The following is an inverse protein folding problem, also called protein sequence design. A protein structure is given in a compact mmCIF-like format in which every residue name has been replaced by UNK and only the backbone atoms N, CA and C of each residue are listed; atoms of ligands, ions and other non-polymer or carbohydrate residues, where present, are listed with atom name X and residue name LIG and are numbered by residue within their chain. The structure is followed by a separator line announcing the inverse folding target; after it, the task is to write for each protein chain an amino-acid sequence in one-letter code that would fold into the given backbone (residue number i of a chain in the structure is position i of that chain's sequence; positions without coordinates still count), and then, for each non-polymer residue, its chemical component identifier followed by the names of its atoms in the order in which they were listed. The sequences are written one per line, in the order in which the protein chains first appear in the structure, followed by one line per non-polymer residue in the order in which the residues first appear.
data_IF_315076302379
#
_entry.id   IF_315076302379
#
_cell.length_a   1.000
_cell.length_b   1.000
_cell.length_c   1.000
_cell.angle_alpha   90.00
_cell.angle_beta   90.00
_cell.angle_gamma   90.00
#
_symmetry.space_group_name_H-M   'P 1'
#
loop_
_entity.id
_entity.type
_entity.pdbx_description
1 polymer ?
#
# COMPACT_ATOMS: atom_id res chain seq x y z
N UNK A 1 -43.84 11.03 0.90
CA UNK A 1 -42.73 12.74 0.74
C UNK A 1 -42.36 13.43 1.56
N UNK A 2 -42.51 13.67 3.13
CA UNK A 2 -41.86 13.87 3.78
C UNK A 2 -40.64 13.38 4.56
N UNK A 3 -41.41 11.78 4.22
CA UNK A 3 -40.31 11.03 5.25
C UNK A 3 -38.60 10.67 3.56
N UNK A 4 -38.98 10.62 2.88
CA UNK A 4 -38.34 10.31 1.77
C UNK A 4 -37.31 12.13 1.87
N UNK A 5 -37.70 12.86 1.66
CA UNK A 5 -36.81 14.11 1.85
C UNK A 5 -36.16 14.17 3.12
N UNK A 6 -36.45 14.18 3.98
CA UNK A 6 -35.68 13.30 5.35
C UNK A 6 -34.52 12.73 4.69
N UNK A 7 -34.62 11.36 4.86
CA UNK A 7 -33.93 10.18 4.31
C UNK A 7 -32.62 10.98 3.50
N UNK A 8 -33.12 11.60 2.55
CA UNK A 8 -32.14 12.74 1.48
C UNK A 8 -31.02 13.36 2.15
N UNK A 9 -31.93 13.83 2.91
CA UNK A 9 -31.08 15.08 3.85
C UNK A 9 -29.45 14.48 5.05
N UNK A 10 -30.00 13.19 5.75
CA UNK A 10 -29.56 12.83 6.44
C UNK A 10 -28.63 11.96 5.41
N UNK A 11 -28.62 11.19 4.45
CA UNK A 11 -27.37 10.89 3.25
C UNK A 11 -26.73 12.15 3.19
N UNK A 12 -26.85 12.60 2.61
CA UNK A 12 -26.06 14.14 2.35
C UNK A 12 -25.47 14.71 2.82
N UNK A 13 -25.41 14.72 4.55
CA UNK A 13 -25.29 14.77 5.53
C UNK A 13 -23.84 13.91 5.66
N UNK A 14 -23.36 12.64 5.11
CA UNK A 14 -21.88 12.36 5.67
C UNK A 14 -20.66 12.23 4.97
N UNK A 15 -20.85 13.69 3.99
CA UNK A 15 -19.33 14.07 3.43
C UNK A 15 -18.76 14.87 4.84
N UNK A 16 -18.30 13.88 5.36
CA UNK A 16 -17.25 15.06 6.63
C UNK A 16 -16.19 15.37 6.02
N UNK A 17 -15.84 16.76 5.76
CA UNK A 17 -14.52 17.43 5.19
C UNK A 17 -13.55 16.82 6.26
N UNK A 18 -12.90 15.38 6.34
CA UNK A 18 -11.81 15.33 6.78
C UNK A 18 -10.83 16.38 6.46
N UNK A 19 -10.12 16.91 7.71
CA UNK A 19 -9.52 18.27 7.33
C UNK A 19 -8.47 17.10 6.09
N UNK A 20 -7.49 18.23 5.01
CA UNK A 20 -6.63 17.19 4.44
C UNK A 20 -5.70 17.07 5.70
N UNK A 21 -5.05 15.40 5.56
CA UNK A 21 -3.65 15.41 6.44
C UNK A 21 -2.84 16.14 6.20
N UNK A 22 -1.99 16.39 6.63
CA UNK A 22 -0.63 16.84 6.15
C UNK A 22 0.33 15.97 6.11
N UNK A 23 1.01 15.27 4.43
CA UNK A 23 1.26 13.87 4.35
C UNK A 23 2.71 14.09 4.38
N UNK A 24 3.27 15.62 4.59
CA UNK A 24 4.64 15.63 4.68
C UNK A 24 5.86 14.60 5.65
N UNK A 25 6.55 14.17 4.98
CA UNK A 25 7.09 13.36 5.69
C UNK A 25 8.71 14.54 6.94
N UNK A 26 8.59 13.92 7.99
CA UNK A 26 9.33 14.89 8.94
C UNK A 26 10.50 13.93 9.53
N UNK A 27 11.89 14.84 9.69
CA UNK A 27 13.11 14.50 9.81
C UNK A 27 12.84 14.36 11.39
N UNK A 28 13.89 13.63 12.11
CA UNK A 28 14.03 13.36 13.21
C UNK A 28 15.30 12.88 13.66
N UNK A 29 15.68 12.44 14.98
CA UNK A 29 17.05 11.78 15.18
C UNK A 29 16.71 10.74 16.21
N UNK A 30 17.21 9.60 16.07
CA UNK A 30 16.72 8.45 17.15
C UNK A 30 17.56 8.29 18.20
N UNK A 31 16.88 7.80 19.25
CA UNK A 31 17.95 8.36 20.79
C UNK A 31 19.66 7.62 20.14
N UNK A 32 19.72 6.85 19.53
CA UNK A 32 21.20 6.45 19.36
C UNK A 32 21.91 7.42 18.43
N UNK A 33 21.53 8.70 17.79
CA UNK A 33 21.59 10.01 16.67
C UNK A 33 21.84 9.66 15.46
N UNK A 34 20.79 8.79 15.16
CA UNK A 34 20.48 8.17 13.79
C UNK A 34 19.56 9.45 13.27
N UNK A 35 19.66 9.68 11.96
CA UNK A 35 19.04 10.28 11.27
C UNK A 35 18.10 9.55 10.45
N UNK A 36 16.17 9.82 10.74
CA UNK A 36 15.43 9.26 10.38
C UNK A 36 14.18 10.21 9.57
N UNK A 37 13.41 9.42 9.13
CA UNK A 37 12.57 9.89 8.10
C UNK A 37 11.21 9.58 8.74
N UNK A 38 9.97 10.08 9.40
CA UNK A 38 9.43 9.47 9.99
C UNK A 38 7.77 9.96 8.70
N UNK A 39 7.02 9.27 8.45
CA UNK A 39 5.85 9.30 7.74
C UNK A 39 4.64 8.83 8.27
N UNK A 40 3.80 10.06 7.91
CA UNK A 40 2.17 9.96 8.78
C UNK A 40 1.68 8.64 8.77
N UNK A 41 1.73 7.98 7.70
CA UNK A 41 1.26 6.50 8.11
C UNK A 41 2.22 5.77 9.09
N UNK A 42 2.91 6.13 10.21
CA UNK A 42 3.08 5.45 11.15
C UNK A 42 4.86 4.67 10.57
N UNK A 43 4.88 4.67 9.06
CA UNK A 43 6.24 4.26 8.82
C UNK A 43 7.52 5.31 8.72
N UNK A 44 8.87 4.33 9.10
CA UNK A 44 9.43 5.14 9.38
C UNK A 44 10.77 4.62 8.48
N UNK A 45 11.61 5.47 7.92
CA UNK A 45 12.77 4.85 7.42
C UNK A 45 14.20 5.59 7.75
N UNK A 46 14.92 4.71 7.62
CA UNK A 46 16.72 6.07 7.92
C UNK A 46 16.83 6.90 6.60
N UNK A 47 17.78 7.97 6.88
CA UNK A 47 17.67 9.10 6.04
C UNK A 47 18.94 8.45 5.60
N UNK A 48 19.95 7.86 5.81
CA UNK A 48 21.25 7.02 5.30
C UNK A 48 20.83 6.10 4.11
N UNK A 49 21.13 6.08 3.00
CA UNK A 49 20.63 5.45 2.16
C UNK A 49 20.92 3.91 2.67
N UNK A 50 22.39 3.57 2.92
CA UNK A 50 22.71 2.21 3.08
C UNK A 50 22.17 1.90 3.99
N UNK A 51 21.89 2.24 5.51
CA UNK A 51 21.26 1.78 6.57
C UNK A 51 20.10 1.78 6.11
N UNK A 52 18.77 2.21 5.37
CA UNK A 52 17.35 2.09 4.66
C UNK A 52 17.74 0.81 3.90
N UNK A 53 18.58 0.82 2.96
CA UNK A 53 18.50 -0.64 2.54
C UNK A 53 18.91 -1.73 3.50
N UNK A 54 19.58 -1.63 4.49
CA UNK A 54 19.77 -2.67 5.21
C UNK A 54 18.59 -3.51 6.04
N UNK A 55 17.89 -2.24 6.28
CA UNK A 55 16.56 -1.98 7.17
C UNK A 55 15.98 -2.73 6.24
N UNK A 56 15.34 -2.65 5.12
CA UNK A 56 14.68 -3.01 4.39
C UNK A 56 14.59 -4.21 4.11
N UNK A 57 16.17 -4.99 4.20
CA UNK A 57 16.87 -6.71 4.06
C UNK A 57 16.11 -7.45 4.91
N UNK A 58 16.28 -6.72 6.15
CA UNK A 58 15.98 -7.32 7.69
C UNK A 58 14.29 -7.29 7.53
N UNK A 59 13.54 -6.14 7.49
CA UNK A 59 12.44 -6.28 7.25
C UNK A 59 11.76 -7.37 6.20
N UNK A 60 12.08 -7.91 5.28
CA UNK A 60 11.73 -8.66 4.20
C UNK A 60 11.83 -10.38 4.44
N UNK A 61 12.79 -10.46 5.66
CA UNK A 61 12.95 -11.69 6.46
C UNK A 61 11.51 -12.63 7.07
N UNK A 62 10.81 -10.91 8.01
CA UNK A 62 10.03 -11.70 8.43
C UNK A 62 8.65 -12.01 7.55
N UNK A 63 8.10 -13.51 7.66
CA UNK A 63 7.06 -13.80 7.10
C UNK A 63 5.56 -13.06 7.08
N UNK A 64 5.53 -12.20 7.73
CA UNK A 64 4.62 -11.02 8.24
C UNK A 64 4.61 -10.07 6.98
N UNK A 65 5.74 -9.99 6.58
CA UNK A 65 5.88 -8.45 5.78
C UNK A 65 5.85 -9.24 4.22
N UNK A 66 5.79 -10.94 3.86
CA UNK A 66 5.76 -11.40 2.56
C UNK A 66 4.17 -11.04 2.35
N UNK A 67 4.07 -10.03 1.54
CA UNK A 67 2.35 -9.96 1.42
C UNK A 67 2.53 -9.69 -0.05
N UNK A 68 1.31 -10.30 -0.48
CA UNK A 68 0.99 -10.33 -2.27
C UNK A 68 1.84 -8.75 -2.65
N UNK A 69 2.44 -9.51 -3.72
CA UNK A 69 3.45 -8.44 -4.47
C UNK A 69 2.34 -7.26 -5.12
N UNK A 70 2.71 -6.05 -5.06
CA UNK A 70 1.06 -5.26 -6.02
C UNK A 70 1.16 -5.73 -7.42
N UNK A 71 2.09 -6.14 -8.31
CA UNK A 71 1.72 -6.36 -9.79
C UNK A 71 1.22 -7.64 -9.77
N UNK A 72 1.27 -8.65 -8.55
CA UNK A 72 1.00 -9.80 -8.78
C UNK A 72 -0.80 -10.16 -9.09
N UNK A 73 -0.96 -10.85 -9.85
CA UNK A 73 -2.42 -11.18 -10.60
C UNK A 73 -3.08 -12.50 -10.12
N UNK A 74 -4.06 -12.44 -9.93
CA UNK A 74 -5.16 -13.53 -9.36
C UNK A 74 -4.91 -13.68 -7.41
N UNK A 75 -5.06 -14.79 -7.35
CA UNK A 75 -5.13 -14.78 -5.61
C UNK A 75 -6.31 -14.24 -4.95
N UNK A 76 -6.96 -13.81 -5.60
CA UNK A 76 -8.19 -13.22 -4.41
C UNK A 76 -9.40 -13.89 -4.42
N UNK A 77 -9.63 -15.22 -4.97
CA UNK A 77 -10.63 -15.91 -4.70
C UNK A 77 -9.64 -17.26 -4.12
N UNK A 78 -10.76 -17.66 -3.08
CA UNK A 78 -10.35 -19.07 -2.22
C UNK A 78 -9.91 -20.01 -3.17
N UNK A 79 -8.77 -21.13 -3.24
CA UNK A 79 -8.31 -21.38 -3.95
C UNK A 79 -7.89 -21.21 -5.50
N UNK A 80 -7.70 -19.81 -6.02
CA UNK A 80 -7.01 -19.16 -7.16
C UNK A 80 -5.36 -18.94 -6.57
N UNK A 81 -4.96 -19.54 -7.48
CA UNK A 81 -3.29 -19.32 -7.50
C UNK A 81 -2.97 -17.67 -7.49
N UNK A 82 -2.06 -17.43 -7.00
CA UNK A 82 -1.15 -16.12 -7.50
C UNK A 82 -0.15 -16.43 -8.26
N UNK A 83 0.07 -15.24 -9.05
CA UNK A 83 0.89 -15.45 -10.30
C UNK A 83 1.62 -13.84 -10.06
N UNK A 84 2.79 -14.54 -9.66
CA UNK A 84 3.76 -13.47 -9.41
C UNK A 84 4.75 -12.83 -10.77
N UNK A 85 5.17 -12.05 -10.65
CA UNK A 85 5.85 -10.85 -11.52
C UNK A 85 7.16 -11.85 -11.78
N UNK A 86 7.03 -12.39 -13.01
CA UNK A 86 8.51 -13.20 -13.61
C UNK A 86 7.61 -15.10 -13.40
N UNK A 87 6.46 -15.17 -13.17
CA UNK A 87 6.12 -16.23 -13.41
C UNK A 87 6.15 -16.56 -15.21
N UNK A 88 5.99 -17.85 -15.22
CA UNK A 88 5.55 -18.05 -16.84
C UNK A 88 4.16 -17.76 -17.59
N UNK A 89 3.25 -17.73 -16.25
CA UNK A 89 1.88 -17.36 -16.91
C UNK A 89 1.57 -16.03 -16.90
N UNK A 90 2.75 -15.02 -15.97
CA UNK A 90 2.69 -13.62 -15.90
C UNK A 90 3.04 -12.95 -17.11
N UNK A 91 3.89 -13.34 -17.52
CA UNK A 91 4.35 -12.91 -18.89
C UNK A 91 3.64 -13.91 -20.20
N UNK A 92 2.93 -14.58 -20.37
CA UNK A 92 2.63 -15.42 -21.23
C UNK A 92 1.52 -14.04 -21.85
N UNK A 93 1.22 -13.33 -21.26
CA UNK A 93 0.27 -12.34 -21.97
C UNK A 93 -0.74 -12.60 -22.43
N UNK A 94 -2.44 -12.76 -21.68
CA UNK A 94 -3.53 -12.87 -21.96
C UNK A 94 -4.10 -11.98 -23.32
N UNK A 95 -3.29 -11.27 -23.76
CA UNK A 95 -3.58 -9.98 -24.61
C UNK A 95 -2.58 -10.05 -25.67
N UNK A 96 -1.52 -11.21 -25.58
CA UNK A 96 -0.80 -10.96 -27.59
C UNK A 96 -1.82 -10.93 -28.57
N UNK A 97 -1.52 -8.97 -29.25
CA UNK A 97 -2.56 -9.35 -30.09
C UNK A 97 -1.77 -10.37 -31.36
N UNK A 98 -0.58 -10.89 -31.31
CA UNK A 98 0.00 -11.76 -32.23
C UNK A 98 -0.85 -13.31 -32.45
N UNK A 99 -1.31 -13.54 -31.04
CA UNK A 99 -1.96 -14.80 -31.31
C UNK A 99 -3.49 -14.75 -31.38
N UNK A 100 -3.90 -13.36 -31.60
CA UNK A 100 -5.56 -13.30 -32.32
C UNK A 100 -5.68 -13.90 -33.72
#
# INVERSE_FOLDING_TARGET
MRAAVALALLLAGGAALAADLDRTPVEATTAGGEKVRLFPNGRWEYVDAKKAADAQQVAAQYPENKTRPIDAQGGWLPGTRMVVPGDKEYNRGSLNPKTR
#
